data_IF_258280416339
#
_entry.id   IF_258280416339
#
_cell.length_a   1.000
_cell.length_b   1.000
_cell.length_c   1.000
_cell.angle_alpha   90.00
_cell.angle_beta   90.00
_cell.angle_gamma   90.00
#
_symmetry.space_group_name_H-M   'P 1'
#
loop_
_entity.id
_entity.type
_entity.pdbx_description
1 polymer ?
#
# COMPACT_ATOMS: atom_id res chain seq x y z
N UNK A 1 32.74 -9.00 -26.56
CA UNK A 1 31.48 -9.82 -25.71
C UNK A 1 32.36 -9.46 -24.08
N UNK A 2 31.68 -8.21 -23.55
CA UNK A 2 32.14 -8.22 -22.12
C UNK A 2 31.38 -8.99 -21.11
N UNK A 3 31.28 -10.40 -20.71
CA UNK A 3 30.57 -10.75 -19.43
C UNK A 3 30.85 -9.77 -18.33
N UNK A 4 29.95 -8.97 -17.65
CA UNK A 4 29.89 -8.86 -16.58
C UNK A 4 29.93 -10.25 -15.74
N UNK A 5 31.00 -10.48 -15.00
CA UNK A 5 30.91 -11.80 -13.66
C UNK A 5 29.83 -11.65 -13.05
N UNK A 6 28.82 -11.99 -13.33
CA UNK A 6 27.82 -12.45 -11.84
C UNK A 6 28.18 -12.38 -10.79
N UNK A 7 29.18 -11.36 -9.47
CA UNK A 7 29.66 -11.66 -8.31
C UNK A 7 28.49 -12.59 -7.69
N UNK A 8 28.67 -13.46 -7.26
CA UNK A 8 27.63 -14.47 -7.21
C UNK A 8 28.38 -14.32 -5.37
N UNK A 9 26.99 -13.06 -4.88
CA UNK A 9 27.13 -13.34 -3.55
C UNK A 9 26.98 -14.49 -2.58
N UNK A 10 27.71 -15.42 -1.97
CA UNK A 10 27.59 -15.91 -1.60
C UNK A 10 26.98 -15.30 -0.32
N UNK A 11 25.84 -15.80 -0.07
CA UNK A 11 25.82 -15.25 1.31
C UNK A 11 25.69 -16.59 2.08
N UNK A 12 27.14 -16.83 2.61
CA UNK A 12 26.90 -17.80 3.87
C UNK A 12 26.04 -17.47 5.09
N UNK A 13 24.71 -17.86 4.57
CA UNK A 13 23.71 -18.21 5.87
C UNK A 13 24.27 -18.77 6.93
N UNK A 14 25.66 -18.38 7.41
CA UNK A 14 25.88 -18.43 8.74
C UNK A 14 24.21 -17.74 9.57
N UNK A 15 23.87 -18.72 10.00
CA UNK A 15 22.61 -18.61 10.93
C UNK A 15 23.67 -17.80 12.22
N UNK A 16 22.88 -16.41 12.13
CA UNK A 16 24.02 -15.90 13.53
C UNK A 16 23.86 -17.12 14.69
N UNK A 17 24.58 -17.61 15.12
CA UNK A 17 24.90 -18.32 16.60
C UNK A 17 23.77 -17.36 16.96
N UNK A 18 22.90 -18.39 17.19
CA UNK A 18 21.67 -17.40 18.20
C UNK A 18 22.40 -17.09 19.42
N UNK A 19 22.70 -15.79 19.99
CA UNK A 19 23.16 -15.35 20.99
C UNK A 19 22.20 -16.14 22.00
N UNK A 20 22.24 -17.14 23.02
CA UNK A 20 21.62 -17.87 24.00
C UNK A 20 20.68 -16.71 24.18
N UNK A 21 19.41 -16.54 24.22
CA UNK A 21 18.67 -15.69 25.02
C UNK A 21 18.95 -15.16 26.22
N UNK A 22 19.15 -13.93 26.67
CA UNK A 22 19.51 -14.16 28.20
C UNK A 22 18.36 -14.72 28.88
N UNK A 23 18.67 -16.08 29.46
CA UNK A 23 18.05 -16.24 30.37
C UNK A 23 17.71 -15.79 31.39
N UNK A 24 16.80 -14.43 31.54
CA UNK A 24 16.38 -14.01 32.47
C UNK A 24 15.63 -15.45 33.23
N UNK A 25 16.41 -15.97 34.59
CA UNK A 25 15.99 -16.49 34.94
C UNK A 25 15.56 -16.08 36.65
N UNK A 26 14.19 -15.21 36.21
CA UNK A 26 13.26 -14.79 37.28
C UNK A 26 12.18 -16.02 36.76
N UNK A 27 11.92 -16.79 37.81
CA UNK A 27 10.55 -17.42 37.94
C UNK A 27 9.64 -16.56 38.15
N UNK A 28 9.36 -15.98 37.03
CA UNK A 28 7.52 -15.02 37.11
C UNK A 28 7.07 -16.03 37.58
N UNK A 29 6.79 -16.08 38.75
CA UNK A 29 6.05 -16.31 39.55
C UNK A 29 4.32 -15.73 38.80
N UNK A 30 2.99 -16.06 38.17
CA UNK A 30 1.92 -15.93 38.07
C UNK A 30 1.91 -14.68 38.05
N UNK A 31 2.50 -13.39 37.59
CA UNK A 31 2.53 -11.83 37.18
C UNK A 31 1.96 -11.93 35.74
N UNK A 32 0.38 -11.86 35.92
CA UNK A 32 -0.46 -11.30 34.16
C UNK A 32 0.83 -10.63 33.37
N UNK A 33 1.58 -10.83 32.47
CA UNK A 33 2.59 -9.72 31.48
C UNK A 33 1.08 -9.05 31.36
N UNK A 34 1.54 -7.64 31.35
CA UNK A 34 0.57 -6.28 30.76
C UNK A 34 0.68 -6.67 29.49
N UNK A 35 -0.50 -6.87 28.49
CA UNK A 35 -0.76 -7.00 27.31
C UNK A 35 0.91 -5.77 26.62
N UNK A 36 1.36 -6.43 25.56
CA UNK A 36 2.48 -4.94 24.76
C UNK A 36 1.31 -4.34 24.46
N UNK A 37 1.48 -3.01 24.66
CA UNK A 37 0.45 -1.75 23.78
C UNK A 37 1.47 -0.72 23.55
N UNK A 38 0.98 0.28 22.27
CA UNK A 38 1.99 0.81 21.51
C UNK A 38 1.75 1.73 22.29
N UNK A 39 2.99 2.57 22.34
CA UNK A 39 3.47 3.91 23.34
C UNK A 39 2.35 4.80 22.68
N UNK A 40 1.40 5.21 23.89
CA UNK A 40 0.66 6.51 23.46
C UNK A 40 -0.70 6.26 23.74
N UNK A 41 -1.10 4.73 24.25
CA UNK A 41 -2.51 4.14 24.14
C UNK A 41 -3.30 4.34 25.15
N UNK A 42 -4.14 5.02 25.42
CA UNK A 42 -5.11 6.08 26.85
C UNK A 42 -5.44 4.69 27.74
N UNK A 43 -5.44 4.57 28.75
CA UNK A 43 -5.69 3.72 29.90
C UNK A 43 -6.54 4.48 30.73
N UNK A 44 -8.02 3.49 31.39
CA UNK A 44 -8.66 3.85 31.94
C UNK A 44 -7.95 3.60 33.21
N UNK A 45 -8.83 4.39 34.00
CA UNK A 45 -8.51 4.55 35.45
C UNK A 45 -8.14 3.57 36.26
N UNK A 46 -9.10 2.16 35.76
CA UNK A 46 -8.40 0.79 36.53
C UNK A 46 -7.32 0.29 35.68
N UNK A 47 -6.15 0.75 34.93
CA UNK A 47 -5.40 0.18 34.38
C UNK A 47 -5.61 -0.85 33.24
N UNK A 48 -7.10 -0.55 32.72
CA UNK A 48 -6.98 -0.93 31.45
C UNK A 48 -7.12 -0.19 30.34
N UNK A 49 -6.11 -0.82 29.54
CA UNK A 49 -5.89 -0.46 27.93
C UNK A 49 -7.46 -0.24 27.01
N UNK A 50 -7.76 0.71 26.93
CA UNK A 50 -9.21 0.91 26.03
C UNK A 50 -8.34 0.57 24.68
N UNK A 51 -9.02 -0.42 23.88
CA UNK A 51 -8.69 -0.74 22.52
C UNK A 51 -8.48 0.61 21.84
N UNK A 52 -7.72 1.39 21.40
CA UNK A 52 -8.23 2.68 20.35
C UNK A 52 -8.33 1.60 18.98
N UNK A 53 -10.09 1.73 18.92
CA UNK A 53 -10.08 1.88 17.28
C UNK A 53 -9.97 2.80 16.74
N UNK A 54 -8.10 2.96 15.96
CA UNK A 54 -8.36 4.14 15.44
C UNK A 54 -9.91 3.71 14.39
N UNK A 55 -10.20 4.98 14.47
CA UNK A 55 -11.43 5.30 13.00
C UNK A 55 -10.15 4.91 12.27
N UNK A 56 -10.65 3.77 11.27
CA UNK A 56 -10.13 3.67 9.98
C UNK A 56 -10.79 4.32 9.22
N UNK A 57 -10.82 5.77 9.13
CA UNK A 57 -10.81 6.76 8.16
C UNK A 57 -9.45 7.11 7.18
N UNK A 58 -9.91 5.45 6.46
CA UNK A 58 -9.18 6.10 5.43
C UNK A 58 -8.86 7.69 5.28
N UNK A 59 -8.14 8.28 5.06
CA UNK A 59 -7.45 9.06 4.40
C UNK A 59 -7.81 8.80 3.07
N UNK A 60 -9.08 9.56 2.48
CA UNK A 60 -9.05 9.35 1.18
C UNK A 60 -7.88 10.22 0.26
N UNK A 61 -6.74 9.49 0.21
CA UNK A 61 -5.76 9.78 -0.69
C UNK A 61 -5.96 8.85 -1.91
N UNK A 62 -5.41 8.82 -3.08
CA UNK A 62 -5.60 8.58 -4.70
C UNK A 62 -4.95 7.09 -4.40
N UNK A 63 -4.34 6.99 -3.87
CA UNK A 63 -3.55 5.09 -3.77
C UNK A 63 -5.21 4.38 -3.15
N UNK A 64 -5.95 5.05 -2.28
CA UNK A 64 -6.89 4.45 -1.51
C UNK A 64 -8.18 4.25 -2.52
N UNK A 65 -8.19 5.62 -3.36
CA UNK A 65 -9.23 5.18 -4.31
C UNK A 65 -8.86 4.02 -5.62
N UNK A 66 -8.04 4.25 -5.84
CA UNK A 66 -7.20 3.19 -6.94
C UNK A 66 -7.31 2.07 -6.32
N UNK A 67 -7.36 1.43 -5.35
CA UNK A 67 -7.22 0.29 -4.38
C UNK A 67 -9.12 -0.30 -4.33
N UNK A 68 -9.80 0.37 -4.38
CA UNK A 68 -11.25 0.35 -4.21
C UNK A 68 -11.50 0.04 -5.61
N UNK A 69 -10.72 0.23 -6.94
CA UNK A 69 -11.23 0.30 -7.64
C UNK A 69 -10.44 -0.82 -9.08
N UNK A 70 -9.32 -1.88 -8.30
CA UNK A 70 -8.69 -2.46 -8.93
C UNK A 70 -9.72 -3.51 -9.76
N UNK A 71 -9.43 -4.20 -10.95
CA UNK A 71 -9.82 -4.69 -12.24
C UNK A 71 -10.47 -3.65 -12.88
N UNK A 72 -10.96 -2.70 -12.46
CA UNK A 72 -11.38 -1.59 -13.68
C UNK A 72 -10.31 -1.10 -14.72
N UNK A 73 -11.08 -1.22 -16.07
CA UNK A 73 -9.77 -0.24 -16.83
C UNK A 73 -10.08 1.16 -17.06
N UNK A 74 -8.62 1.42 -16.85
CA UNK A 74 -8.12 2.95 -16.49
C UNK A 74 -7.36 3.37 -17.81
N UNK A 75 -7.47 4.62 -17.75
CA UNK A 75 -6.88 5.36 -18.95
C UNK A 75 -6.27 6.64 -17.76
N UNK A 76 -4.96 6.37 -17.86
CA UNK A 76 -3.82 7.35 -16.75
C UNK A 76 -2.82 8.13 -17.73
N UNK A 77 -3.01 9.36 -17.17
CA UNK A 77 -2.26 10.47 -18.20
C UNK A 77 -0.81 10.96 -17.33
N UNK A 78 0.04 10.80 -17.77
CA UNK A 78 1.65 10.83 -17.11
C UNK A 78 2.55 11.72 -17.29
N UNK A 79 3.11 12.73 -16.44
CA UNK A 79 3.69 13.66 -17.20
C UNK A 79 5.64 13.40 -16.70
N UNK A 80 6.10 13.64 -17.82
CA UNK A 80 7.41 13.51 -17.54
C UNK A 80 8.24 14.56 -17.99
N UNK A 81 8.83 15.54 -16.81
CA UNK A 81 9.67 16.62 -16.87
C UNK A 81 10.44 16.61 -17.20
N UNK A 82 11.49 15.80 -17.26
CA UNK A 82 12.84 15.92 -17.44
C UNK A 82 12.81 15.39 -18.90
N UNK A 83 12.00 14.66 -19.47
CA UNK A 83 12.49 14.04 -20.80
C UNK A 83 11.97 14.81 -22.02
N UNK A 84 12.74 15.20 -22.31
CA UNK A 84 12.10 16.52 -24.30
C UNK A 84 11.21 15.54 -24.76
N UNK A 85 11.63 14.09 -25.07
CA UNK A 85 11.04 12.99 -26.28
C UNK A 85 9.39 12.79 -25.98
N UNK A 86 9.43 12.59 -24.57
CA UNK A 86 8.21 11.73 -23.79
C UNK A 86 8.12 12.41 -22.50
N UNK A 87 8.03 13.71 -22.65
CA UNK A 87 6.86 14.77 -21.62
C UNK A 87 5.88 14.22 -21.16
N UNK A 88 5.05 13.70 -22.36
CA UNK A 88 3.80 13.22 -21.80
C UNK A 88 3.06 12.29 -22.59
N UNK A 89 2.81 11.24 -21.73
CA UNK A 89 2.22 9.94 -22.52
C UNK A 89 1.00 9.69 -21.54
N UNK A 90 -0.04 8.78 -21.91
CA UNK A 90 -1.29 8.07 -21.89
C UNK A 90 -0.97 6.92 -21.94
N UNK A 91 -1.09 5.73 -20.60
CA UNK A 91 -1.56 4.51 -20.79
C UNK A 91 -2.72 4.42 -20.43
N UNK A 92 -2.86 3.21 -20.83
CA UNK A 92 -4.58 2.47 -21.12
C UNK A 92 -4.41 0.98 -20.49
N UNK A 93 -5.15 0.76 -19.37
CA UNK A 93 -5.13 -0.76 -18.70
C UNK A 93 -5.83 -0.98 -17.91
N UNK A 94 -6.27 -2.29 -17.49
CA UNK A 94 -6.35 -2.80 -16.01
C UNK A 94 -5.59 -2.47 -14.70
N UNK A 95 -6.46 -1.67 -13.96
CA UNK A 95 -5.58 -1.34 -13.04
C UNK A 95 -5.49 -2.82 -12.21
N UNK A 96 -4.28 -3.57 -11.50
CA UNK A 96 -4.11 -4.51 -10.92
C UNK A 96 -3.65 -4.14 -9.33
N UNK A 97 -2.98 -3.04 -9.19
CA UNK A 97 -2.89 -2.78 -7.99
C UNK A 97 -2.65 -1.51 -8.04
N UNK A 98 -2.53 -0.54 -6.82
CA UNK A 98 -2.38 1.09 -6.23
C UNK A 98 -1.48 0.64 -5.32
N UNK A 99 -0.43 1.46 -4.80
CA UNK A 99 0.65 1.63 -3.98
C UNK A 99 0.83 3.01 -3.57
N UNK A 100 1.59 3.35 -2.82
CA UNK A 100 1.74 4.78 -2.43
C UNK A 100 2.18 5.65 -3.14
N UNK A 101 3.16 4.91 -4.40
CA UNK A 101 4.36 6.10 -4.78
C UNK A 101 4.46 5.06 -6.34
N UNK A 102 3.43 3.99 -6.41
CA UNK A 102 3.16 3.40 -7.71
C UNK A 102 1.76 2.83 -8.13
N UNK A 103 1.44 2.42 -9.46
CA UNK A 103 0.34 1.90 -10.13
C UNK A 103 0.76 0.82 -10.88
N UNK A 104 0.31 -0.59 -10.80
CA UNK A 104 0.60 -1.78 -11.96
C UNK A 104 -0.81 -1.15 -12.60
N UNK A 105 -0.66 -1.55 -14.09
CA UNK A 105 -1.62 -1.45 -14.90
C UNK A 105 -1.14 -2.80 -16.00
N UNK A 106 -2.18 -3.54 -16.23
CA UNK A 106 -2.01 -4.65 -17.69
C UNK A 106 -2.71 -4.31 -18.79
N UNK A 107 -1.88 -4.23 -19.82
CA UNK A 107 -2.75 -4.51 -20.67
C UNK A 107 -3.65 -6.03 -21.14
N UNK A 108 -4.80 -6.16 -20.97
CA UNK A 108 -5.46 -7.20 -21.32
C UNK A 108 -5.41 -8.16 -23.05
N UNK A 109 -4.81 -7.39 -24.19
CA UNK A 109 -4.54 -7.86 -25.36
C UNK A 109 -3.27 -8.64 -25.46
N UNK A 110 -1.84 -8.05 -24.56
CA UNK A 110 -0.89 -8.25 -24.36
C UNK A 110 -0.04 -9.29 -23.25
N UNK A 111 -1.29 -8.75 -22.15
CA UNK A 111 -0.89 -9.62 -20.64
C UNK A 111 0.62 -8.74 -20.38
N UNK A 112 1.12 -7.61 -21.02
CA UNK A 112 2.07 -6.71 -20.71
C UNK A 112 1.77 -5.89 -19.52
N UNK A 113 2.49 -6.20 -18.29
CA UNK A 113 2.26 -5.16 -17.06
C UNK A 113 2.89 -3.82 -16.84
N UNK A 114 2.86 -2.31 -16.84
CA UNK A 114 3.55 -1.37 -16.54
C UNK A 114 3.28 -0.99 -15.40
N UNK A 115 4.45 -0.59 -14.86
CA UNK A 115 4.64 0.22 -13.20
C UNK A 115 4.43 1.56 -13.90
N UNK A 116 3.85 2.50 -13.25
CA UNK A 116 3.86 3.93 -13.55
C UNK A 116 3.65 4.40 -12.02
N UNK A 117 4.79 5.39 -11.44
CA UNK A 117 5.15 6.31 -10.71
C UNK A 117 3.94 7.28 -10.26
N UNK A 118 3.58 7.42 -8.91
CA UNK A 118 2.49 8.24 -8.61
C UNK A 118 2.56 9.63 -8.50
N UNK A 119 4.55 10.04 -8.20
CA UNK A 119 4.71 11.04 -8.60
C UNK A 119 4.80 12.13 -10.39
N UNK A 120 4.27 10.99 -11.21
CA UNK A 120 4.24 11.39 -12.90
C UNK A 120 3.01 11.30 -13.12
N UNK A 121 2.07 11.39 -12.37
CA UNK A 121 0.44 10.96 -13.08
C UNK A 121 -0.31 12.39 -12.31
N UNK A 122 -0.72 12.88 -13.39
CA UNK A 122 -1.43 14.22 -13.33
C UNK A 122 -3.36 13.52 -13.00
N UNK A 123 -3.50 12.79 -14.10
CA UNK A 123 -4.61 12.43 -13.56
C UNK A 123 -5.39 10.83 -13.93
N UNK A 124 -6.16 10.28 -13.64
CA UNK A 124 -6.82 9.15 -14.76
C UNK A 124 -8.40 9.55 -14.80
N UNK A 125 -9.00 8.67 -15.80
CA UNK A 125 -9.89 8.59 -16.05
C UNK A 125 -10.78 6.98 -15.60
N UNK A 126 -11.71 6.92 -15.88
CA UNK A 126 -12.70 5.53 -15.62
C UNK A 126 -13.99 5.56 -16.23
N UNK A 127 -14.24 4.79 -17.37
CA UNK A 127 -15.58 4.74 -18.45
C UNK A 127 -16.61 3.94 -17.37
N UNK A 128 -16.19 3.45 -15.85
CA UNK A 128 -17.61 3.04 -15.44
C UNK A 128 -17.15 3.32 -13.95
N UNK A 129 -18.62 3.69 -12.96
CA UNK A 129 -18.39 4.49 -12.02
C UNK A 129 -17.63 3.74 -10.74
N UNK A 130 -16.29 4.94 -10.19
CA UNK A 130 -15.74 4.57 -9.62
C UNK A 130 -16.21 4.30 -7.92
N UNK A 131 -16.15 3.64 -6.94
CA UNK A 131 -16.19 3.04 -5.70
C UNK A 131 -15.00 4.29 -4.82
N UNK A 132 -15.85 5.07 -3.90
CA UNK A 132 -14.65 5.77 -2.96
C UNK A 132 -15.22 6.13 -1.77
N UNK A 133 -14.97 5.92 -0.48
CA UNK A 133 -15.07 6.10 0.69
C UNK A 133 -14.70 8.05 0.93
N UNK A 134 -15.81 8.80 1.69
CA UNK A 134 -15.47 9.48 2.27
C UNK A 134 -15.00 9.65 3.98
N UNK A 135 -14.71 10.43 4.38
CA UNK A 135 -14.28 10.21 6.21
C UNK A 135 -16.36 10.81 6.31
N UNK A 136 -16.90 10.16 7.39
CA UNK A 136 -17.95 10.15 7.70
C UNK A 136 -19.37 9.93 6.78
N UNK A 137 -19.07 8.88 5.39
CA UNK A 137 -19.65 8.78 4.65
C UNK A 137 -19.99 6.68 5.17
N UNK A 138 -20.94 6.38 6.17
CA UNK A 138 -21.03 4.68 6.00
C UNK A 138 -22.06 4.49 4.72
N UNK A 139 -21.63 3.88 3.85
CA UNK A 139 -21.63 3.22 2.76
C UNK A 139 -21.60 4.06 1.42
N UNK A 140 -21.90 2.94 0.70
CA UNK A 140 -21.51 3.74 -1.00
C UNK A 140 -22.88 4.71 -1.09
N UNK A 141 -22.13 5.56 -1.57
CA UNK A 141 -23.59 6.70 -1.90
C UNK A 141 -24.14 6.52 -2.71
N UNK A 142 -25.49 6.78 -3.41
CA UNK A 142 -26.58 5.91 -4.03
C UNK A 142 -25.88 6.30 -5.13
N UNK A 143 -26.27 5.69 -6.44
CA UNK A 143 -25.73 6.22 -7.41
C UNK A 143 -26.96 6.69 -7.89
N UNK A 144 -26.45 8.08 -8.34
CA UNK A 144 -27.91 8.98 -8.82
C UNK A 144 -27.61 8.87 -10.23
N UNK A 145 -27.96 8.23 -10.99
CA UNK A 145 -28.62 7.66 -12.31
C UNK A 145 -28.90 9.22 -12.80
N UNK A 146 -27.86 10.05 -13.25
CA UNK A 146 -28.26 10.92 -14.08
C UNK A 146 -28.82 10.47 -15.69
N UNK A 147 -30.12 10.44 -15.64
CA UNK A 147 -30.42 10.14 -16.95
C UNK A 147 -30.20 11.80 -17.93
#
# INVERSE_FOLDING_TARGET
>A
MYGYPYRTVNYKTGVPAQAPAPMYGGTMQGGNMPPSVPSGSPMTQGGTVVPQQIPTFEQSYIENILRLNLGKIGTFYMTYENNSQWNAKIFKGVLEAAGRDHIIISDPSTGQRTVLLMVNLDYATFDEPLVYQYPGVIGNPPVTRRY
#
